data_IF_186826971230
#
_entry.id   IF_186826971230
#
_cell.length_a   1.000
_cell.length_b   1.000
_cell.length_c   1.000
_cell.angle_alpha   90.00
_cell.angle_beta   90.00
_cell.angle_gamma   90.00
#
_symmetry.space_group_name_H-M   'P 1'
#
loop_
_entity.id
_entity.type
_entity.pdbx_description
1 polymer ?
#
# COMPACT_ATOMS: atom_id res chain seq x y z
N UNK A 1 -9.39 15.10 -9.46
CA UNK A 1 -8.93 14.43 -7.74
C UNK A 1 -8.22 14.91 -6.96
N UNK A 2 -9.28 15.60 -6.00
CA UNK A 2 -8.57 16.29 -4.83
C UNK A 2 -8.99 15.04 -3.38
N UNK A 3 -7.88 14.80 -2.43
CA UNK A 3 -7.86 14.33 -1.43
C UNK A 3 -6.42 13.55 -0.96
N UNK A 4 -7.13 13.09 -0.03
CA UNK A 4 -5.81 12.28 0.89
C UNK A 4 -4.80 11.40 0.14
N UNK A 5 -5.11 10.67 -0.80
CA UNK A 5 -4.30 9.65 -1.87
C UNK A 5 -3.88 10.43 -2.90
N UNK A 6 -4.22 11.72 -3.84
CA UNK A 6 -3.39 12.72 -4.29
C UNK A 6 -2.38 12.77 -3.37
N UNK A 7 -2.87 13.31 -2.67
CA UNK A 7 -1.21 14.10 -1.54
C UNK A 7 -0.35 13.32 -1.35
N UNK A 8 -1.00 11.74 -0.74
CA UNK A 8 -0.02 10.75 -0.85
C UNK A 8 0.96 10.24 -2.01
N UNK A 9 0.15 10.37 -3.23
CA UNK A 9 0.69 9.21 -4.26
C UNK A 9 1.33 10.22 -5.08
N UNK A 10 0.34 11.32 -5.77
CA UNK A 10 1.26 12.14 -7.01
C UNK A 10 2.48 12.29 -7.21
N UNK A 11 3.67 11.87 -6.60
CA UNK A 11 4.89 11.94 -6.55
C UNK A 11 5.26 10.42 -7.14
N UNK A 12 4.60 9.26 -7.40
CA UNK A 12 4.89 7.91 -7.27
C UNK A 12 5.71 8.18 -8.85
N UNK A 13 6.78 7.21 -8.82
CA UNK A 13 7.09 6.76 -10.25
C UNK A 13 7.18 6.00 -10.96
N UNK A 14 6.18 5.04 -11.94
CA UNK A 14 6.14 4.39 -12.10
C UNK A 14 6.24 3.98 -13.86
N UNK A 15 6.82 5.34 -13.88
CA UNK A 15 6.91 5.14 -15.36
C UNK A 15 5.91 5.46 -16.51
N UNK A 16 5.11 5.72 -15.97
CA UNK A 16 3.76 6.32 -16.59
C UNK A 16 3.18 7.31 -16.16
N UNK A 17 2.50 8.24 -15.83
CA UNK A 17 1.23 9.21 -15.85
C UNK A 17 0.14 8.29 -15.66
N UNK A 18 -0.18 7.37 -16.38
CA UNK A 18 -1.41 7.02 -16.17
C UNK A 18 -1.65 5.80 -15.14
N UNK A 19 -0.50 5.20 -14.78
CA UNK A 19 -0.30 4.61 -13.69
C UNK A 19 -0.84 4.96 -12.10
N UNK A 20 0.37 6.10 -12.19
CA UNK A 20 0.31 7.27 -11.30
C UNK A 20 -1.41 7.32 -10.95
N UNK A 21 -2.11 7.91 -11.96
CA UNK A 21 -3.45 8.29 -11.85
C UNK A 21 -4.21 7.06 -11.27
N UNK A 22 -4.09 6.05 -11.76
CA UNK A 22 -4.50 4.34 -11.55
C UNK A 22 -4.22 4.38 -9.93
N UNK A 23 -2.94 4.41 -9.66
CA UNK A 23 -2.85 3.90 -8.56
C UNK A 23 -3.46 4.97 -7.48
N UNK A 24 -3.62 6.30 -7.60
CA UNK A 24 -4.31 7.54 -7.16
C UNK A 24 -6.13 6.63 -7.01
N UNK A 25 -6.57 6.36 -8.36
CA UNK A 25 -8.06 5.78 -8.22
C UNK A 25 -8.21 4.58 -7.36
N UNK A 26 -7.48 3.98 -6.86
CA UNK A 26 -7.53 2.39 -6.63
C UNK A 26 -7.37 2.82 -4.81
N UNK A 27 -6.45 3.72 -4.43
CA UNK A 27 -6.53 4.01 -3.08
C UNK A 27 -7.51 4.85 -2.81
N UNK A 28 -8.04 5.40 -3.43
CA UNK A 28 -9.36 6.70 -3.23
C UNK A 28 -10.53 5.24 -3.01
N UNK A 29 -10.38 4.50 -3.78
CA UNK A 29 -11.48 3.47 -3.93
C UNK A 29 -11.90 2.98 -2.55
N UNK A 30 -10.35 2.09 -2.70
CA UNK A 30 -10.35 1.43 -1.29
C UNK A 30 -10.56 2.15 0.44
N UNK A 31 -10.23 3.06 0.30
CA UNK A 31 -10.01 4.05 1.17
C UNK A 31 -11.26 4.60 1.80
N UNK A 32 -12.35 4.81 0.71
CA UNK A 32 -13.33 5.23 1.34
C UNK A 32 -14.41 3.89 1.81
N UNK A 33 -14.01 2.53 1.32
CA UNK A 33 -14.84 1.42 1.98
C UNK A 33 -13.85 0.14 2.68
N UNK A 34 -13.27 0.42 3.15
CA UNK A 34 -11.84 -0.24 3.81
C UNK A 34 -12.32 -1.84 4.17
N UNK A 35 -13.91 -1.91 4.28
CA UNK A 35 -14.31 -3.30 4.86
C UNK A 35 -14.87 -4.27 3.48
N UNK A 36 -14.78 -3.33 2.61
CA UNK A 36 -15.18 -4.03 1.03
C UNK A 36 -14.60 -4.49 0.05
N UNK A 37 -14.72 -5.87 -0.21
CA UNK A 37 -14.20 -6.57 -1.59
C UNK A 37 -13.68 -5.80 -2.17
N UNK A 38 -12.83 -5.65 -3.05
CA UNK A 38 -12.21 -4.99 -4.43
C UNK A 38 -13.26 -4.87 -5.19
N UNK A 39 -14.39 -5.44 -6.02
CA UNK A 39 -14.99 -5.22 -6.57
C UNK A 39 -16.23 -4.57 -6.19
N UNK A 40 -16.42 -4.48 -4.62
CA UNK A 40 -17.44 -3.81 -4.00
C UNK A 40 -16.78 -1.84 -4.48
N UNK A 41 -15.30 -1.97 -3.89
CA UNK A 41 -15.26 -0.82 -3.38
C UNK A 41 -14.70 -0.49 -5.19
N UNK A 42 -14.60 -0.83 -6.33
CA UNK A 42 -14.22 -0.46 -7.85
C UNK A 42 -15.77 -0.05 -7.96
N UNK A 43 -16.87 -0.44 -7.80
CA UNK A 43 -18.23 -0.43 -8.67
C UNK A 43 -18.51 -0.50 -9.91
N UNK A 44 -17.43 -0.82 -10.95
CA UNK A 44 -18.00 -1.13 -12.02
C UNK A 44 -17.11 -2.22 -12.56
N UNK A 45 -17.15 -3.48 -13.18
CA UNK A 45 -16.39 -4.57 -13.64
C UNK A 45 -15.30 -3.81 -14.34
N UNK A 46 -14.92 -2.97 -15.41
CA UNK A 46 -14.02 -2.42 -15.64
C UNK A 46 -13.22 -2.03 -14.73
N UNK A 47 -13.79 -1.52 -13.96
CA UNK A 47 -12.57 -1.06 -12.59
C UNK A 47 -12.45 -1.30 -11.83
N UNK A 48 -13.23 -2.89 -11.57
CA UNK A 48 -12.23 -4.03 -10.90
C UNK A 48 -11.68 -4.70 -11.64
N UNK A 49 -11.52 -4.85 -13.32
CA UNK A 49 -10.40 -5.40 -13.73
C UNK A 49 -9.21 -4.62 -13.83
N UNK A 50 -9.59 -3.00 -13.93
CA UNK A 50 -7.93 -2.39 -14.46
C UNK A 50 -7.39 -2.70 -12.43
N UNK A 51 -8.18 -2.50 -11.64
CA UNK A 51 -7.08 -3.01 -10.40
C UNK A 51 -6.43 -3.78 -10.37
N UNK A 52 -7.21 -4.75 -10.51
CA UNK A 52 -6.27 -6.86 -10.59
C UNK A 52 -5.04 -6.31 -12.19
N UNK A 53 -5.48 -6.01 -13.00
CA UNK A 53 -4.08 -5.70 -13.98
C UNK A 53 -3.47 -4.96 -13.63
N UNK A 54 -3.30 -3.80 -12.73
CA UNK A 54 -2.74 -3.25 -12.31
C UNK A 54 -1.44 -3.21 -11.16
N UNK A 55 -2.38 -4.42 -10.20
CA UNK A 55 -1.65 -5.21 -9.14
C UNK A 55 -0.67 -6.43 -10.22
N UNK A 56 -1.26 -6.89 -11.17
CA UNK A 56 -0.46 -8.08 -11.72
C UNK A 56 0.22 -7.46 -12.82
N UNK A 57 1.08 -6.04 -12.73
CA UNK A 57 1.29 -5.64 -13.76
C UNK A 57 2.92 -5.45 -13.63
N UNK A 58 3.57 -6.29 -14.67
CA UNK A 58 5.55 -6.35 -14.01
C UNK A 58 5.90 -4.94 -13.93
N UNK A 59 5.53 -3.87 -14.48
CA UNK A 59 5.95 -2.97 -14.55
C UNK A 59 5.58 -2.07 -13.34
N UNK A 60 4.63 -2.30 -11.98
CA UNK A 60 4.49 -1.37 -11.08
C UNK A 60 5.55 -2.56 -9.88
N UNK A 61 6.59 -1.90 -9.15
CA UNK A 61 6.84 -2.41 -8.28
C UNK A 61 6.25 -1.34 -6.90
N UNK A 62 6.33 -2.61 -5.99
CA UNK A 62 5.39 -2.26 -4.38
C UNK A 62 6.52 -1.18 -3.74
N UNK A 63 7.78 -1.15 -3.70
CA UNK A 63 8.89 -0.44 -3.57
C UNK A 63 8.29 1.18 -4.13
N UNK A 64 7.94 1.16 -5.08
CA UNK A 64 7.92 2.74 -5.76
C UNK A 64 6.22 3.16 -5.55
N UNK A 65 5.44 2.46 -5.07
CA UNK A 65 4.23 3.07 -4.67
C UNK A 65 4.77 3.05 -2.77
N UNK A 66 5.38 2.58 -1.81
CA UNK A 66 5.77 2.67 -0.63
C UNK A 66 7.01 4.10 -1.03
N UNK A 67 7.77 4.20 -1.74
CA UNK A 67 8.53 5.25 -1.54
C UNK A 67 7.95 6.57 -2.25
N UNK A 68 6.81 6.59 -2.89
CA UNK A 68 5.56 8.03 -2.75
C UNK A 68 5.26 8.02 -1.22
N UNK A 69 4.59 7.28 -0.75
CA UNK A 69 4.03 7.74 0.76
C UNK A 69 5.37 8.15 1.42
N UNK A 70 6.64 7.17 1.30
CA UNK A 70 7.56 7.79 2.08
C UNK A 70 8.21 9.19 2.28
N UNK A 71 8.18 9.84 1.02
CA UNK A 71 8.21 11.27 0.84
C UNK A 71 7.26 11.75 0.51
N UNK A 72 6.10 11.69 0.87
CA UNK A 72 5.01 12.43 1.45
C UNK A 72 5.02 12.71 2.60
N UNK A 73 5.30 11.56 3.65
CA UNK A 73 5.41 11.43 4.93
C UNK A 73 6.53 12.34 5.47
N UNK A 74 7.57 12.43 4.80
CA UNK A 74 9.18 12.79 5.18
C UNK A 74 8.89 14.56 4.80
N UNK A 75 7.98 14.76 3.36
CA UNK A 75 7.28 16.30 3.92
C UNK A 75 6.78 16.50 4.69
N UNK A 76 5.90 15.72 5.33
CA UNK A 76 5.12 16.64 6.44
C UNK A 76 5.75 16.60 8.02
N UNK A 77 6.65 15.81 7.94
CA UNK A 77 7.44 15.90 9.31
C UNK A 77 8.78 16.22 9.56
N UNK A 78 8.91 17.33 8.60
CA UNK A 78 9.86 18.39 7.95
C UNK A 78 9.58 19.78 8.84
N UNK A 79 8.16 19.75 9.59
CA UNK A 79 7.56 20.66 9.99
C UNK A 79 7.46 20.96 11.65
N UNK A 80 7.84 19.73 12.19
CA UNK A 80 7.64 18.86 13.61
C UNK A 80 9.46 19.06 14.23
N UNK A 81 9.46 20.08 15.34
CA UNK A 81 10.84 19.99 15.97
C UNK A 81 11.44 18.61 16.42
N UNK A 82 10.24 17.68 17.29
CA UNK A 82 10.41 16.23 17.67
C UNK A 82 9.05 15.36 16.95
N UNK A 83 9.78 14.44 16.51
CA UNK A 83 9.27 13.12 16.49
C UNK A 83 9.37 11.65 16.87
N UNK A 84 8.54 10.76 17.24
CA UNK A 84 8.79 9.81 17.63
C UNK A 84 8.61 8.73 16.23
N UNK A 85 9.84 8.02 16.37
CA UNK A 85 9.97 6.89 15.06
C UNK A 85 9.27 5.23 16.17
N UNK A 86 8.17 5.09 15.94
CA UNK A 86 7.82 3.68 16.27
C UNK A 86 8.50 2.23 15.66
N UNK A 87 9.00 1.26 16.13
CA UNK A 87 9.16 0.53 15.12
C UNK A 87 8.70 -1.04 16.13
N UNK A 88 7.77 -1.64 15.15
CA UNK A 88 7.82 -3.21 15.70
C UNK A 88 7.87 -4.22 14.12
N UNK A 89 7.19 -5.47 13.90
CA UNK A 89 7.63 -6.32 13.58
C UNK A 89 6.29 -7.24 13.85
N UNK A 90 5.10 -7.37 12.11
CA UNK A 90 4.27 -7.71 12.57
C UNK A 90 4.06 -9.35 11.59
N UNK A 91 3.31 -9.95 11.25
CA UNK A 91 3.25 -11.04 10.30
C UNK A 91 1.95 -10.83 9.31
N UNK A 92 1.81 -11.07 8.39
CA UNK A 92 0.58 -11.69 7.15
C UNK A 92 0.86 -13.05 7.40
N UNK A 93 0.01 -13.82 7.69
CA UNK A 93 -0.29 -15.48 7.76
C UNK A 93 -0.99 -15.26 6.77
N UNK A 94 -0.54 -16.54 5.24
CA UNK A 94 -1.47 -16.90 4.75
C UNK A 94 -1.37 -18.46 4.49
N UNK A 95 -1.10 -18.78 5.32
CA UNK A 95 -1.18 -20.43 5.52
C UNK A 95 -2.19 -21.12 4.79
N UNK A 96 -3.49 -20.59 5.07
CA UNK A 96 -4.64 -21.39 4.24
C UNK A 96 -4.96 -20.81 3.13
N UNK A 97 -3.65 -20.01 2.27
CA UNK A 97 -3.52 -19.63 1.03
C UNK A 97 -2.75 -20.27 -0.10
N UNK A 98 -3.20 -21.44 -0.06
CA UNK A 98 -1.84 -22.88 -1.11
C UNK A 98 -1.44 -22.15 -2.23
N UNK A 99 -2.54 -21.14 -2.76
CA UNK A 99 -1.96 -20.50 -4.54
C UNK A 99 -0.99 -19.39 -4.21
N UNK A 100 -0.73 -19.30 -3.09
CA UNK A 100 0.01 -17.53 -3.06
C UNK A 100 1.54 -18.51 -2.87
N UNK A 101 2.08 -17.90 -3.50
CA UNK A 101 3.49 -17.92 -3.98
C UNK A 101 4.68 -17.20 -3.56
N UNK A 102 6.01 -17.80 -3.16
CA UNK A 102 7.48 -16.83 -2.74
C UNK A 102 7.34 -16.50 -1.12
N UNK A 103 6.00 -17.37 -0.05
CA UNK A 103 5.72 -17.19 1.30
C UNK A 103 7.05 -18.16 2.27
N UNK A 104 7.97 -17.24 3.05
CA UNK A 104 8.58 -17.99 3.97
C UNK A 104 7.60 -18.40 5.22
N UNK A 105 8.53 -19.33 5.91
CA UNK A 105 8.24 -19.77 7.48
C UNK A 105 7.69 -18.18 8.15
N UNK A 106 7.09 -18.31 8.71
CA UNK A 106 6.35 -17.47 10.57
C UNK A 106 7.04 -17.98 11.29
N UNK A 107 6.60 -17.56 12.83
CA UNK A 107 7.10 -18.14 13.86
C UNK A 107 7.23 -19.94 14.20
N UNK A 108 6.75 -20.43 13.57
CA UNK A 108 6.37 -21.96 13.48
C UNK A 108 6.34 -21.94 12.40
N UNK A 109 7.08 -23.71 11.81
CA UNK A 109 7.21 -24.34 10.87
C UNK A 109 6.04 -25.19 10.42
N UNK A 110 4.55 -24.80 10.25
CA UNK A 110 3.37 -24.71 10.16
C UNK A 110 2.75 -23.61 9.29
N UNK A 111 3.30 -22.64 9.28
CA UNK A 111 2.73 -21.17 9.44
C UNK A 111 3.57 -20.79 8.20
N UNK A 112 2.80 -20.33 7.29
CA UNK A 112 3.83 -19.42 5.62
C UNK A 112 2.99 -18.46 5.73
N UNK A 113 3.98 -17.80 5.33
CA UNK A 113 3.44 -15.52 5.32
C UNK A 113 5.06 -15.02 4.84
N UNK A 114 4.40 -13.94 5.32
CA UNK A 114 5.48 -12.30 5.45
C UNK A 114 5.58 -12.17 6.64
N UNK A 115 7.13 -11.49 7.36
CA UNK A 115 7.22 -10.92 8.24
C UNK A 115 7.32 -9.32 7.66
N UNK A 116 6.59 -8.17 8.37
CA UNK A 116 6.76 -7.00 8.28
C UNK A 116 6.99 -6.27 9.08
N UNK A 117 8.29 -5.62 9.32
CA UNK A 117 8.73 -4.97 9.82
C UNK A 117 8.73 -3.47 9.41
N UNK A 118 8.11 -2.58 10.13
CA UNK A 118 7.48 -1.18 10.03
C UNK A 118 8.00 -0.30 11.37
N UNK A 119 8.15 1.43 10.39
CA UNK A 119 8.26 2.38 10.80
C UNK A 119 7.02 3.57 11.39
N UNK A 120 6.31 4.12 12.46
CA UNK A 120 5.28 4.70 12.42
C UNK A 120 5.49 5.96 12.64
N UNK A 121 5.50 6.88 12.64
CA UNK A 121 5.98 8.34 12.46
C UNK A 121 4.96 8.92 13.63
N UNK A 122 4.98 9.60 14.44
CA UNK A 122 4.07 10.29 15.80
C UNK A 122 4.75 11.54 16.04
N UNK A 123 3.82 12.66 15.73
CA UNK A 123 3.92 13.65 16.36
C UNK A 123 3.99 13.73 17.75
N UNK A 124 4.99 13.82 18.31
CA UNK A 124 5.25 14.53 19.67
C UNK A 124 4.23 16.02 20.04
N UNK A 125 3.61 15.87 21.15
CA UNK A 125 3.03 17.48 21.59
C UNK A 125 4.03 18.34 21.82
#
# INVERSE_FOLDING_TARGET
>A
MSGWATAELKNAQLGDVRRTKRLILIVDNLSKKTSATVPEACGTWAATKATYDFWDSPYIKPEQIRQAHIDSTLKRITKQDWILAIQDTTEFNDTNHPATQGMGYLDSKYSRGLKVHSTLLVRVP
#
